data_IF_972432847948
#
_entry.id   IF_972432847948
#
_cell.length_a   1.000
_cell.length_b   1.000
_cell.length_c   1.000
_cell.angle_alpha   90.00
_cell.angle_beta   90.00
_cell.angle_gamma   90.00
#
_symmetry.space_group_name_H-M   'P 1'
#
loop_
_entity.id
_entity.type
_entity.pdbx_description
1 polymer ?
#
# COMPACT_ATOMS: atom_id res chain seq x y z
N UNK A 1 8.37 37.41 24.31
CA UNK A 1 9.04 36.69 23.35
C UNK A 1 8.91 35.87 22.78
N UNK A 2 9.64 34.70 23.55
CA UNK A 2 9.76 33.53 23.06
C UNK A 2 8.52 32.89 23.04
N UNK A 3 7.92 32.96 24.48
CA UNK A 3 6.27 32.67 24.34
C UNK A 3 5.38 32.94 23.64
N UNK A 4 5.21 34.16 23.27
CA UNK A 4 4.42 34.46 21.67
C UNK A 4 4.90 33.14 20.81
N UNK A 5 6.20 33.36 20.26
CA UNK A 5 6.45 32.50 19.56
C UNK A 5 5.82 31.30 19.87
N UNK A 6 6.22 30.73 20.30
CA UNK A 6 5.56 29.44 20.79
C UNK A 6 3.79 29.45 20.19
N UNK A 7 3.42 30.39 21.28
CA UNK A 7 2.22 30.24 21.04
C UNK A 7 1.80 30.31 19.70
N UNK A 8 1.94 31.12 19.12
CA UNK A 8 1.95 31.21 17.53
C UNK A 8 1.58 29.97 16.95
N UNK A 9 3.19 29.36 16.87
CA UNK A 9 3.57 27.68 16.59
C UNK A 9 2.21 27.11 16.86
N UNK A 10 2.01 26.86 18.10
CA UNK A 10 1.06 25.92 18.52
C UNK A 10 -0.16 26.26 17.65
N UNK A 11 -0.74 27.08 17.98
CA UNK A 11 -1.97 27.62 16.83
C UNK A 11 -1.81 27.47 15.64
N UNK A 12 -0.88 27.02 14.82
CA UNK A 12 -0.33 27.20 13.28
C UNK A 12 -0.67 25.49 13.32
N UNK A 13 0.33 24.68 14.51
CA UNK A 13 0.16 23.46 14.09
C UNK A 13 -1.49 22.88 14.08
N UNK A 14 -2.41 23.20 15.34
CA UNK A 14 -3.56 23.01 15.22
C UNK A 14 -4.39 23.35 13.55
N UNK A 15 -4.52 24.40 12.94
CA UNK A 15 -4.49 24.63 11.61
C UNK A 15 -4.21 23.76 11.20
N UNK A 16 -3.10 22.85 11.21
CA UNK A 16 -2.72 22.10 10.27
C UNK A 16 -3.02 20.51 10.28
N UNK A 17 -4.05 20.33 11.32
CA UNK A 17 -4.30 19.73 12.24
C UNK A 17 -5.59 19.01 11.43
N UNK A 18 -6.18 20.56 11.76
CA UNK A 18 -7.66 20.35 10.76
C UNK A 18 -7.47 19.54 9.36
N UNK A 19 -6.90 20.25 8.73
CA UNK A 19 -6.27 19.77 7.23
C UNK A 19 -6.23 18.99 7.19
N UNK A 20 -5.21 18.12 7.93
CA UNK A 20 -4.72 17.40 7.96
C UNK A 20 -5.91 15.92 8.07
N UNK A 21 -6.95 16.32 8.56
CA UNK A 21 -7.95 15.23 9.15
C UNK A 21 -8.96 15.39 8.04
N UNK A 22 -9.27 16.08 7.04
CA UNK A 22 -9.79 16.49 6.45
C UNK A 22 -9.81 15.91 4.87
N UNK A 23 -8.26 16.03 4.75
CA UNK A 23 -7.48 15.11 3.64
C UNK A 23 -7.51 13.32 4.27
N UNK A 24 -7.33 13.46 5.31
CA UNK A 24 -6.85 12.19 5.84
C UNK A 24 -5.80 11.48 5.20
N UNK A 25 -5.58 12.00 4.17
CA UNK A 25 -4.04 11.92 3.00
C UNK A 25 -3.25 12.27 3.21
N UNK A 26 -3.06 12.37 4.66
CA UNK A 26 -1.86 13.76 4.84
C UNK A 26 -0.51 12.43 4.82
N UNK A 27 -0.06 12.39 3.36
CA UNK A 27 1.52 11.62 3.20
C UNK A 27 0.94 9.95 3.30
N UNK A 28 -0.46 9.57 2.93
CA UNK A 28 -0.71 8.41 1.93
C UNK A 28 -1.83 8.52 1.71
N UNK A 29 -1.45 7.38 0.47
CA UNK A 29 -2.41 7.18 -0.81
C UNK A 29 -2.74 5.88 -0.93
N UNK A 30 -4.09 5.76 -1.11
CA UNK A 30 -4.47 4.10 -1.02
C UNK A 30 -3.93 3.50 -2.56
N UNK A 31 -3.71 2.52 -2.43
CA UNK A 31 -3.61 1.60 -3.57
C UNK A 31 -4.38 0.70 -4.00
N UNK A 32 -5.32 1.30 -5.19
CA UNK A 32 -6.26 0.24 -5.59
C UNK A 32 -6.14 -1.10 -5.73
N UNK A 33 -6.18 -2.42 -5.24
CA UNK A 33 -6.13 -3.72 -6.04
C UNK A 33 -6.81 -4.44 -6.40
N UNK A 34 -6.62 -4.98 -7.61
CA UNK A 34 -7.49 -5.12 -8.35
C UNK A 34 -7.28 -7.23 -8.28
N UNK A 35 -8.06 -7.60 -7.94
CA UNK A 35 -7.95 -8.76 -8.17
C UNK A 35 -8.18 -9.26 -9.19
N UNK A 36 -7.34 -10.46 -9.61
CA UNK A 36 -7.85 -10.80 -10.97
C UNK A 36 -7.78 -12.35 -10.71
N UNK A 37 -8.71 -12.86 -11.38
CA UNK A 37 -9.18 -14.41 -11.22
C UNK A 37 -8.19 -14.98 -12.69
N UNK A 38 -7.41 -15.75 -12.12
CA UNK A 38 -6.72 -16.59 -13.19
C UNK A 38 -7.20 -17.76 -13.28
N UNK A 39 -6.25 -18.80 -13.99
CA UNK A 39 -6.85 -20.11 -14.67
C UNK A 39 -6.54 -21.07 -13.18
N UNK A 40 -5.90 -20.58 -11.96
CA UNK A 40 -5.85 -20.98 -11.40
C UNK A 40 -7.32 -21.28 -10.13
N UNK A 41 -7.81 -20.59 -10.63
CA UNK A 41 -8.98 -20.17 -9.56
C UNK A 41 -9.94 -20.80 -10.11
N UNK A 42 -10.78 -21.92 -8.96
CA UNK A 42 -11.69 -22.86 -9.80
C UNK A 42 -13.09 -21.44 -9.85
N UNK A 43 -13.60 -22.34 -10.97
CA UNK A 43 -14.57 -21.44 -11.29
C UNK A 43 -16.01 -21.57 -10.73
N UNK A 44 -17.06 -21.49 -10.07
CA UNK A 44 -18.12 -21.47 -9.51
C UNK A 44 -18.03 -21.72 -7.85
N UNK A 45 -16.29 -21.92 -7.56
CA UNK A 45 -16.05 -21.85 -6.08
C UNK A 45 -16.51 -20.57 -5.79
N UNK A 46 -16.96 -20.62 -4.45
CA UNK A 46 -17.49 -19.14 -3.21
C UNK A 46 -15.78 -18.91 -3.10
N UNK A 47 -15.82 -17.36 -3.30
CA UNK A 47 -14.94 -16.53 -2.51
C UNK A 47 -15.07 -16.61 -1.75
N UNK A 48 -13.61 -16.80 -0.62
CA UNK A 48 -13.58 -17.13 0.82
C UNK A 48 -13.40 -15.73 1.35
N UNK A 49 -14.41 -15.21 2.15
CA UNK A 49 -14.89 -13.66 2.52
C UNK A 49 -13.79 -13.47 3.32
N UNK A 50 -13.21 -14.31 3.90
CA UNK A 50 -11.45 -14.39 4.98
C UNK A 50 -10.50 -13.06 3.48
N UNK A 51 -10.46 -13.54 2.79
CA UNK A 51 -9.69 -12.75 1.73
C UNK A 51 -9.82 -11.61 1.80
N UNK A 52 -8.97 -10.62 1.91
CA UNK A 52 -8.42 -9.00 1.99
C UNK A 52 -7.32 -9.01 1.83
N UNK A 53 -7.39 -7.93 1.24
CA UNK A 53 -6.03 -7.18 1.02
C UNK A 53 -6.14 -6.22 0.73
N UNK A 54 -5.23 -5.32 1.45
CA UNK A 54 -5.49 -3.67 1.01
C UNK A 54 -3.81 -3.53 1.13
N UNK A 55 -3.59 -2.03 -0.07
CA UNK A 55 -2.25 -1.33 0.25
C UNK A 55 -2.62 -0.03 0.44
N UNK A 56 -1.29 0.84 1.06
CA UNK A 56 -1.44 2.22 1.28
C UNK A 56 0.13 2.94 0.74
N UNK A 57 -0.06 3.39 0.23
CA UNK A 57 1.70 4.32 -0.25
C UNK A 57 1.68 5.41 0.96
N UNK A 58 2.38 5.50 1.93
CA UNK A 58 3.17 6.23 2.69
C UNK A 58 3.98 7.41 2.11
N UNK A 59 4.19 7.77 1.95
CA UNK A 59 4.84 9.02 1.07
C UNK A 59 5.69 9.79 2.70
N UNK A 60 4.95 10.05 3.48
CA UNK A 60 5.97 10.37 4.91
C UNK A 60 7.15 9.54 4.98
N UNK A 61 7.43 8.46 5.35
CA UNK A 61 7.83 7.51 5.50
C UNK A 61 8.95 6.94 4.03
N UNK A 62 8.37 6.92 2.78
CA UNK A 62 8.74 6.07 1.51
C UNK A 62 8.39 4.60 1.91
N UNK A 63 7.41 4.24 2.22
CA UNK A 63 7.13 3.08 2.61
C UNK A 63 5.76 2.67 2.15
N UNK A 64 5.51 1.24 1.45
CA UNK A 64 3.85 0.87 0.91
C UNK A 64 3.58 -0.02 2.16
N UNK A 65 2.75 0.02 2.84
CA UNK A 65 2.24 -0.99 3.50
C UNK A 65 1.23 -1.93 3.47
N UNK A 66 1.10 -3.06 3.25
CA UNK A 66 0.46 -3.84 2.80
C UNK A 66 -0.56 -4.92 3.63
N UNK A 67 -1.84 -5.00 3.93
CA UNK A 67 -2.66 -5.77 4.71
C UNK A 67 -3.27 -7.10 4.00
N UNK A 68 -2.58 -8.20 4.16
CA UNK A 68 -2.87 -9.28 3.71
C UNK A 68 -4.00 -10.16 4.88
N UNK A 69 -5.16 -11.00 4.21
CA UNK A 69 -5.80 -11.77 4.94
C UNK A 69 -6.02 -13.09 3.93
N UNK A 70 -5.28 -13.82 5.15
CA UNK A 70 -5.71 -15.33 4.38
C UNK A 70 -5.64 -15.67 2.97
N UNK A 71 -3.96 -15.09 2.31
CA UNK A 71 -3.97 -15.17 0.91
C UNK A 71 -3.06 -15.96 0.36
N UNK A 72 -2.57 -17.15 2.06
CA UNK A 72 -1.70 -18.01 1.87
C UNK A 72 -0.19 -17.87 1.71
N UNK A 73 0.94 -18.34 0.81
CA UNK A 73 1.78 -17.93 0.76
C UNK A 73 2.20 -17.46 -0.59
N UNK A 74 3.46 -17.26 -0.78
CA UNK A 74 3.57 -16.63 -2.51
C UNK A 74 4.65 -15.74 -2.38
N UNK A 75 4.16 -14.43 -2.73
CA UNK A 75 5.20 -13.19 -2.93
C UNK A 75 4.60 -11.74 -3.57
N UNK A 76 4.80 -10.95 -2.96
CA UNK A 76 4.31 -9.37 -2.64
C UNK A 76 5.87 -8.67 -3.85
N UNK A 77 5.86 -8.23 -4.91
CA UNK A 77 6.66 -7.27 -5.49
C UNK A 77 5.85 -6.33 -6.52
N UNK A 78 7.02 -5.05 -6.97
CA UNK A 78 6.52 -4.27 -7.13
C UNK A 78 7.52 -4.02 -8.89
N UNK A 79 6.83 -3.73 -9.79
CA UNK A 79 7.66 -3.97 -11.19
C UNK A 79 7.18 -2.67 -11.37
N UNK A 80 8.55 -2.34 -12.58
CA UNK A 80 8.23 -0.75 -13.09
C UNK A 80 7.49 -1.06 -14.29
N UNK A 81 7.27 0.34 -15.02
CA UNK A 81 6.83 0.21 -16.23
C UNK A 81 7.38 -0.38 -17.30
N UNK A 82 8.56 -0.80 -17.26
CA UNK A 82 9.01 -2.02 -18.02
C UNK A 82 9.13 -3.16 -18.02
N UNK A 83 8.18 -3.49 -16.82
CA UNK A 83 8.06 -4.83 -16.43
C UNK A 83 9.83 -5.44 -15.76
N UNK A 84 9.86 -4.45 -15.30
CA UNK A 84 11.40 -5.30 -14.55
C UNK A 84 11.11 -5.03 -12.80
N UNK A 85 11.42 -5.82 -11.92
CA UNK A 85 10.58 -5.93 -10.51
C UNK A 85 11.81 -5.47 -10.24
N UNK A 86 11.74 -4.16 -9.46
CA UNK A 86 12.41 -3.48 -7.74
C UNK A 86 12.64 -3.65 -7.20
N UNK A 87 11.23 -4.63 -6.76
CA UNK A 87 11.30 -4.72 -5.18
C UNK A 87 10.41 -6.10 -4.63
N UNK A 88 11.19 -7.28 -4.31
CA UNK A 88 9.86 -8.50 -3.95
C UNK A 88 10.06 -8.81 -2.54
N UNK A 89 9.30 -9.31 -2.03
CA UNK A 89 9.09 -10.16 -0.72
C UNK A 89 8.43 -10.91 -0.31
N UNK A 90 8.85 -12.28 0.33
CA UNK A 90 8.29 -13.61 0.30
C UNK A 90 7.17 -13.66 1.23
N UNK A 91 6.25 -14.07 1.19
CA UNK A 91 5.01 -13.88 1.76
C UNK A 91 5.02 -15.14 2.53
N UNK A 92 4.79 -15.74 3.47
CA UNK A 92 4.49 -17.15 4.17
C UNK A 92 3.28 -17.18 4.90
N UNK A 93 2.58 -18.35 4.79
CA UNK A 93 1.31 -18.33 5.29
C UNK A 93 1.02 -17.70 6.16
N UNK A 94 -0.24 -17.32 6.93
CA UNK A 94 -0.39 -16.38 8.17
C UNK A 94 0.63 -14.88 8.52
N UNK A 95 0.89 -14.49 7.14
CA UNK A 95 1.32 -12.93 6.84
C UNK A 95 0.37 -12.24 6.99
N UNK A 96 0.45 -11.10 8.37
CA UNK A 96 -0.80 -10.45 7.97
C UNK A 96 -0.57 -8.93 7.40
N UNK A 97 0.91 -8.48 7.64
CA UNK A 97 1.24 -7.39 7.39
C UNK A 97 2.81 -7.25 6.50
N UNK A 98 2.62 -6.34 5.68
CA UNK A 98 4.09 -6.57 4.62
C UNK A 98 4.41 -5.03 4.60
N UNK A 99 5.54 -4.76 5.11
CA UNK A 99 6.18 -3.27 4.30
C UNK A 99 7.22 -3.25 3.69
N UNK A 100 6.98 -3.03 2.46
CA UNK A 100 8.19 -2.68 1.68
C UNK A 100 8.72 -1.13 1.35
N UNK A 101 9.83 -0.86 1.19
CA UNK A 101 10.64 0.55 0.68
C UNK A 101 10.09 0.79 -0.85
N UNK A 102 8.86 2.24 -0.78
CA UNK A 102 8.65 2.38 -1.74
C UNK A 102 9.93 2.91 -2.63
N UNK A 103 9.73 2.84 -3.92
CA UNK A 103 11.12 3.29 -4.99
C UNK A 103 10.84 4.49 -5.06
N UNK A 104 12.10 4.94 -5.69
CA UNK A 104 12.78 6.46 -5.29
C UNK A 104 12.37 6.80 -6.82
N UNK A 105 12.59 6.32 -7.76
CA UNK A 105 12.60 6.90 -8.72
C UNK A 105 11.46 7.42 -9.38
N UNK A 106 10.72 8.60 -10.43
CA UNK A 106 9.39 9.00 -10.41
C UNK A 106 9.04 8.07 -11.17
N UNK A 107 8.01 7.97 -11.65
CA UNK A 107 7.01 7.06 -12.44
C UNK A 107 5.99 5.93 -12.11
N UNK A 108 5.63 5.25 -13.20
CA UNK A 108 4.11 4.19 -12.81
C UNK A 108 5.16 3.08 -12.33
N UNK A 109 4.36 2.65 -11.58
CA UNK A 109 4.47 1.24 -11.13
C UNK A 109 3.40 0.89 -10.48
N UNK A 110 3.52 -0.64 -10.30
CA UNK A 110 2.29 -2.25 -10.16
C UNK A 110 2.70 -2.72 -9.29
N UNK A 111 2.11 -2.74 -8.31
CA UNK A 111 2.53 -3.96 -6.86
C UNK A 111 1.48 -4.65 -7.52
N UNK A 112 2.02 -6.39 -7.21
CA UNK A 112 1.60 -7.28 -7.65
C UNK A 112 1.30 -8.24 -6.65
N UNK A 113 0.90 -8.88 -6.14
CA UNK A 113 0.36 -10.09 -4.74
C UNK A 113 -0.12 -10.80 -5.57
N UNK A 114 1.03 -11.82 -5.55
CA UNK A 114 0.91 -13.00 -6.08
C UNK A 114 1.03 -14.54 -5.29
N UNK A 115 0.10 -15.12 -4.47
CA UNK A 115 -0.17 -15.66 -3.47
C UNK A 115 -0.90 -16.45 -3.69
N UNK A 116 -0.97 -18.04 -3.11
CA UNK A 116 -1.91 -19.31 -3.05
C UNK A 116 -3.21 -19.06 -3.24
N UNK A 117 -3.73 -18.04 -2.81
CA UNK A 117 -5.28 -17.80 -2.59
C UNK A 117 -5.73 -16.41 -3.32
N UNK A 118 -4.53 -16.03 -3.71
CA UNK A 118 -4.96 -14.57 -4.05
C UNK A 118 -3.99 -13.91 -4.74
N UNK A 119 -4.09 -13.28 -6.34
CA UNK A 119 -3.53 -12.59 -7.40
C UNK A 119 -4.18 -11.19 -7.48
N UNK A 120 -3.90 -10.13 -6.94
CA UNK A 120 -3.86 -9.22 -7.53
C UNK A 120 -2.79 -8.11 -7.63
N UNK A 121 -3.46 -7.02 -8.54
CA UNK A 121 -2.34 -5.90 -8.95
C UNK A 121 -3.07 -4.56 -8.59
N UNK A 122 -2.09 -3.52 -8.23
CA UNK A 122 -2.15 -1.95 -8.04
C UNK A 122 -1.14 -1.48 -8.77
N UNK A 123 -1.71 -0.80 -9.62
CA UNK A 123 -0.76 0.55 -10.17
C UNK A 123 -0.22 1.64 -9.22
N UNK A 124 0.12 2.13 -9.55
CA UNK A 124 0.59 3.55 -8.30
C UNK A 124 1.79 4.20 -8.81
N UNK A 125 1.51 5.62 -8.87
CA UNK A 125 2.88 6.60 -8.82
C UNK A 125 3.80 6.72 -8.06
N UNK A 126 4.83 7.49 -8.47
CA UNK A 126 6.06 8.14 -7.60
C UNK A 126 6.25 9.31 -8.42
N UNK A 127 6.04 10.44 -7.56
CA UNK A 127 6.62 11.90 -8.19
C UNK A 127 7.43 12.44 -6.97
#
# INVERSE_FOLDING_TARGET
MKKSILTIIAAVMCCFTVFATDSNESGKTSIYIKELIGSNVEVGRERDLSISVSAVLDHTYNIIEIELNDVGSGDVYIVDSNNGVVDSVPVISGTTDVIMPAPTVDGYYTLVISCSHYYGEGVFSIR
#
